data_IF_405004115305
#
_entry.id   IF_405004115305
#
_cell.length_a   1.000
_cell.length_b   1.000
_cell.length_c   1.000
_cell.angle_alpha   90.00
_cell.angle_beta   90.00
_cell.angle_gamma   90.00
#
_symmetry.space_group_name_H-M   'P 1'
#
loop_
_entity.id
_entity.type
_entity.pdbx_description
1 polymer ?
#
# COMPACT_ATOMS: atom_id res chain seq x y z
N UNK A 1 -4.57 28.12 5.62
CA UNK A 1 -4.85 27.07 4.72
C UNK A 1 -3.80 26.25 4.60
N UNK A 2 -2.42 27.08 4.17
CA UNK A 2 -1.01 25.85 4.69
C UNK A 2 -1.21 25.63 5.80
N UNK A 3 -0.97 25.79 7.32
CA UNK A 3 -1.23 25.33 8.02
C UNK A 3 -1.94 23.82 8.44
N UNK A 4 -3.13 24.37 7.65
CA UNK A 4 -4.46 22.95 7.91
C UNK A 4 -3.89 22.02 6.90
N UNK A 5 -2.99 21.86 5.49
CA UNK A 5 -2.75 21.60 4.40
C UNK A 5 -1.87 20.04 4.92
N UNK A 6 -0.80 20.96 5.93
CA UNK A 6 0.50 20.37 6.08
C UNK A 6 -0.39 19.30 7.26
N UNK A 7 -0.99 19.73 8.34
CA UNK A 7 -1.30 18.76 9.56
C UNK A 7 -2.32 17.85 8.74
N UNK A 8 -3.00 18.09 7.78
CA UNK A 8 -3.72 16.91 7.36
C UNK A 8 -2.71 15.74 6.75
N UNK A 9 -1.82 16.20 6.13
CA UNK A 9 -0.87 15.69 5.25
C UNK A 9 0.18 14.83 6.05
N UNK A 10 0.23 15.09 7.49
CA UNK A 10 1.23 14.72 8.52
C UNK A 10 -0.10 13.61 8.88
N UNK A 11 -1.07 13.56 8.69
CA UNK A 11 -2.17 12.56 9.45
C UNK A 11 -2.38 11.52 8.17
N UNK A 12 -2.04 12.06 6.56
CA UNK A 12 -2.18 11.20 5.76
C UNK A 12 -1.16 9.95 5.35
N UNK A 13 -0.33 10.54 5.79
CA UNK A 13 1.46 9.99 5.96
C UNK A 13 0.86 8.85 7.40
N UNK A 14 0.53 8.56 8.35
CA UNK A 14 0.54 7.94 9.72
C UNK A 14 -1.25 6.90 9.51
N UNK A 15 -1.87 7.68 9.17
CA UNK A 15 -3.53 6.52 9.17
C UNK A 15 -4.26 7.31 7.55
N UNK A 16 -3.79 6.87 6.49
CA UNK A 16 -4.32 7.58 5.22
C UNK A 16 -5.50 7.77 5.45
N UNK A 17 -6.47 7.10 5.91
CA UNK A 17 -8.25 7.07 5.72
C UNK A 17 -8.26 8.29 6.94
N UNK A 18 -7.63 8.29 7.98
CA UNK A 18 -8.08 9.35 8.95
C UNK A 18 -7.16 10.91 8.58
N UNK A 19 -6.30 11.07 7.45
CA UNK A 19 -5.91 12.25 6.90
C UNK A 19 -6.88 13.09 6.19
N UNK A 20 -7.68 11.71 5.00
CA UNK A 20 -8.71 12.06 4.25
C UNK A 20 -9.81 12.78 5.49
N UNK A 21 -10.05 12.33 6.43
CA UNK A 21 -11.26 12.66 7.18
C UNK A 21 -11.01 14.13 7.77
N UNK A 22 -9.22 14.21 8.00
CA UNK A 22 -8.76 15.39 8.78
C UNK A 22 -8.95 16.31 7.86
N UNK A 23 -8.69 16.33 6.32
CA UNK A 23 -8.71 17.58 5.59
C UNK A 23 -10.29 17.45 5.41
N UNK A 24 -11.22 16.48 5.25
CA UNK A 24 -13.09 16.83 5.79
C UNK A 24 -13.61 18.15 6.48
N UNK A 25 -12.80 17.75 7.57
CA UNK A 25 -13.02 18.45 9.06
C UNK A 25 -12.40 19.83 8.73
N UNK A 26 -11.26 20.13 8.29
CA UNK A 26 -10.52 21.23 8.03
C UNK A 26 -11.39 22.66 6.67
N UNK A 27 -12.25 21.79 6.41
CA UNK A 27 -13.11 22.51 5.29
C UNK A 27 -12.40 22.19 3.69
N UNK A 28 -11.15 21.54 3.78
CA UNK A 28 -10.42 21.00 2.61
C UNK A 28 -11.67 21.04 1.35
N UNK A 29 -11.29 21.63 0.24
CA UNK A 29 -12.58 20.84 -1.28
C UNK A 29 -12.23 19.72 -2.05
N UNK A 30 -12.79 18.97 -2.08
CA UNK A 30 -13.05 18.17 -2.64
C UNK A 30 -11.81 17.20 -3.67
N UNK A 31 -12.01 18.29 -4.92
CA UNK A 31 -11.08 18.20 -5.57
C UNK A 31 -9.61 18.58 -5.53
N UNK A 32 -8.90 19.42 -4.30
CA UNK A 32 -8.05 19.55 -3.31
C UNK A 32 -7.25 18.38 -2.59
N UNK A 33 -8.26 17.57 -2.20
CA UNK A 33 -8.12 16.59 -1.05
C UNK A 33 -8.01 15.09 -2.21
N UNK A 34 -8.92 15.20 -3.30
CA UNK A 34 -8.76 13.94 -4.22
C UNK A 34 -7.56 13.98 -5.13
N UNK A 35 -6.68 14.95 -5.68
CA UNK A 35 -5.78 15.61 -6.02
C UNK A 35 -4.67 15.02 -5.20
N UNK A 36 -4.24 15.96 -3.76
CA UNK A 36 -3.16 15.39 -2.70
C UNK A 36 -3.10 14.19 -2.78
N UNK A 37 -4.31 13.19 -2.50
CA UNK A 37 -4.32 11.95 -1.81
C UNK A 37 -3.71 10.60 -2.97
N UNK A 38 -3.96 11.08 -4.12
CA UNK A 38 -3.62 10.78 -5.68
C UNK A 38 -2.25 10.92 -5.83
N UNK A 39 -2.17 11.65 -5.56
CA UNK A 39 -0.49 11.92 -5.50
C UNK A 39 0.76 11.33 -4.85
N UNK A 40 0.06 11.40 -4.02
CA UNK A 40 0.31 10.76 -2.48
C UNK A 40 0.62 9.59 -2.38
N UNK A 41 -0.78 8.57 -2.77
CA UNK A 41 -0.60 7.05 -2.81
C UNK A 41 0.23 6.55 -4.17
N UNK A 42 0.46 7.38 -5.30
CA UNK A 42 0.97 6.93 -6.77
C UNK A 42 2.32 7.07 -7.00
N UNK A 43 3.07 8.19 -5.48
CA UNK A 43 4.08 8.02 -4.91
C UNK A 43 4.53 7.12 -4.65
N UNK A 44 3.56 6.93 -3.46
CA UNK A 44 3.93 5.35 -2.65
C UNK A 44 4.13 3.77 -3.29
N UNK A 45 2.83 3.96 -4.42
CA UNK A 45 2.86 2.59 -5.37
C UNK A 45 4.16 2.25 -6.01
N UNK A 46 4.67 3.34 -6.63
CA UNK A 46 5.91 3.51 -7.89
C UNK A 46 6.75 3.42 -6.78
N UNK A 47 6.71 4.12 -5.80
CA UNK A 47 7.84 3.40 -4.79
C UNK A 47 7.72 2.10 -3.97
N UNK A 48 6.95 1.30 -3.65
CA UNK A 48 6.57 -0.10 -3.77
C UNK A 48 6.64 -0.93 -5.06
N UNK A 49 6.38 -0.48 -6.48
CA UNK A 49 6.46 -1.37 -7.32
C UNK A 49 8.14 -1.59 -8.08
N UNK A 50 8.35 -0.27 -7.83
CA UNK A 50 10.22 -0.38 -8.19
C UNK A 50 11.17 -0.41 -6.70
N UNK A 51 10.85 -0.26 -5.60
CA UNK A 51 11.33 -0.95 -4.39
C UNK A 51 11.09 -2.01 -4.21
N UNK A 52 10.17 -3.12 -4.62
CA UNK A 52 9.93 -4.31 -4.32
C UNK A 52 10.93 -5.00 -5.59
N UNK A 53 11.31 -4.75 -6.69
CA UNK A 53 12.11 -4.93 -7.52
C UNK A 53 13.68 -5.22 -7.59
N UNK A 54 14.06 -3.96 -6.43
CA UNK A 54 15.41 -3.59 -6.21
C UNK A 54 15.15 -4.28 -4.20
N UNK A 55 14.28 -4.43 -3.75
CA UNK A 55 14.23 -5.19 -2.43
C UNK A 55 14.75 -6.80 -3.08
N UNK A 56 13.70 -7.11 -4.15
CA UNK A 56 13.93 -8.83 -4.35
C UNK A 56 15.62 -9.22 -4.90
N UNK A 57 15.86 -8.18 -5.77
CA UNK A 57 17.40 -8.08 -6.04
C UNK A 57 18.54 -8.51 -5.06
N UNK A 58 18.34 -7.30 -3.78
CA UNK A 58 19.11 -7.29 -2.73
C UNK A 58 18.92 -8.49 -1.92
N UNK A 59 17.43 -9.05 -1.60
CA UNK A 59 17.50 -10.32 -0.50
C UNK A 59 17.92 -11.47 -1.18
N UNK A 60 17.83 -11.64 -2.93
CA UNK A 60 18.83 -12.54 -3.27
C UNK A 60 20.04 -12.98 -3.12
N UNK A 61 20.88 -11.49 -2.74
CA UNK A 61 22.49 -11.13 -2.30
C UNK A 61 22.55 -11.82 -0.63
N UNK A 62 21.47 -11.16 0.04
CA UNK A 62 21.21 -11.50 1.92
C UNK A 62 21.22 -13.07 1.99
N UNK A 63 20.40 -13.21 1.36
CA UNK A 63 19.67 -14.82 1.16
C UNK A 63 21.07 -15.63 1.85
N UNK A 64 22.09 -15.26 0.65
CA UNK A 64 23.46 -16.36 1.11
C UNK A 64 24.24 -15.56 2.24
N UNK A 65 24.22 -14.48 2.18
CA UNK A 65 25.58 -13.97 3.74
C UNK A 65 24.27 -14.34 4.86
N UNK A 66 22.78 -14.37 5.40
CA UNK A 66 22.02 -14.90 6.21
C UNK A 66 22.01 -16.34 6.70
N UNK A 67 22.58 -17.11 5.77
CA UNK A 67 22.96 -18.76 5.84
C UNK A 67 24.02 -18.77 6.46
N UNK A 68 24.78 -17.70 6.56
CA UNK A 68 26.04 -17.58 7.58
C UNK A 68 25.90 -17.56 8.96
N UNK A 69 24.62 -16.42 9.17
CA UNK A 69 24.80 -15.80 10.50
C UNK A 69 23.02 -16.63 11.39
N UNK A 70 22.30 -17.46 10.93
CA UNK A 70 21.54 -18.20 11.28
C UNK A 70 22.46 -19.61 12.68
N UNK A 71 23.45 -19.71 12.42
CA UNK A 71 23.63 -19.77 13.60
C UNK A 71 24.07 -19.38 14.88
N UNK A 72 24.11 -18.31 14.65
CA UNK A 72 23.65 -17.43 16.55
C UNK A 72 22.53 -16.15 16.26
N UNK A 73 21.87 -16.70 17.75
CA UNK A 73 21.00 -15.94 18.33
C UNK A 73 19.63 -16.53 18.83
N UNK A 74 19.32 -17.54 20.27
CA UNK A 74 17.77 -17.47 20.30
C UNK A 74 17.06 -16.71 20.99
N UNK A 75 17.64 -15.07 21.12
CA UNK A 75 16.73 -14.34 21.79
C UNK A 75 15.56 -13.43 21.26
N UNK A 76 16.15 -13.26 20.00
CA UNK A 76 15.49 -12.34 18.99
C UNK A 76 14.14 -13.67 17.91
N UNK A 77 14.31 -14.93 18.64
CA UNK A 77 13.30 -15.96 18.02
C UNK A 77 11.64 -15.65 18.43
N UNK A 78 11.78 -15.24 19.70
CA UNK A 78 10.34 -14.88 20.62
C UNK A 78 9.74 -13.74 19.58
N UNK A 79 10.52 -12.48 19.64
CA UNK A 79 9.74 -11.13 18.77
C UNK A 79 9.29 -11.12 17.91
N UNK A 80 10.14 -12.14 16.52
CA UNK A 80 9.82 -12.13 15.38
C UNK A 80 8.67 -13.38 15.40
N UNK A 81 8.33 -14.07 16.68
CA UNK A 81 6.89 -14.63 16.25
C UNK A 81 5.90 -14.15 15.84
N UNK A 82 5.19 -13.01 16.40
CA UNK A 82 4.47 -12.33 16.40
C UNK A 82 3.96 -11.47 15.55
N UNK A 83 5.29 -10.58 14.95
CA UNK A 83 5.44 -9.84 13.35
C UNK A 83 5.84 -11.26 12.09
N UNK A 84 5.85 -12.30 12.43
CA UNK A 84 6.20 -13.60 11.81
C UNK A 84 4.39 -13.70 11.45
N UNK A 85 3.77 -13.69 12.15
CA UNK A 85 2.31 -14.10 12.10
C UNK A 85 1.67 -13.04 11.08
N UNK A 86 2.05 -11.68 11.23
CA UNK A 86 1.03 -10.91 10.25
C UNK A 86 2.02 -11.16 9.07
N UNK A 87 3.29 -11.35 8.63
CA UNK A 87 4.31 -11.42 7.25
C UNK A 87 3.62 -12.54 6.77
N UNK A 88 3.47 -14.06 7.57
CA UNK A 88 3.05 -15.10 7.12
C UNK A 88 1.50 -15.18 6.73
N UNK A 89 0.49 -14.44 7.09
CA UNK A 89 -0.87 -14.21 6.69
C UNK A 89 -0.53 -13.14 5.42
N UNK A 90 0.44 -12.40 5.10
CA UNK A 90 0.57 -11.48 4.04
C UNK A 90 1.13 -12.61 2.75
N UNK A 91 2.53 -13.38 3.22
CA UNK A 91 2.91 -14.23 2.26
C UNK A 91 2.23 -15.46 1.80
N UNK A 92 1.36 -15.79 2.38
CA UNK A 92 0.11 -16.74 1.91
C UNK A 92 -0.92 -16.08 1.25
N UNK A 93 -1.10 -14.64 1.48
CA UNK A 93 -2.13 -14.42 0.47
C UNK A 93 -1.25 -13.79 -1.02
N UNK A 94 -0.19 -13.51 -0.95
CA UNK A 94 0.58 -12.79 -1.75
C UNK A 94 0.94 -14.31 -2.47
N UNK A 95 1.71 -15.23 -1.89
CA UNK A 95 2.21 -16.85 -2.68
C UNK A 95 0.33 -17.66 -3.13
N UNK A 96 -0.83 -17.09 -2.68
CA UNK A 96 -2.23 -17.26 -3.26
C UNK A 96 -2.29 -16.59 -4.17
N UNK A 97 -2.46 -15.32 -4.07
CA UNK A 97 -2.39 -14.40 -5.79
C UNK A 97 -1.35 -14.39 -6.45
N UNK A 98 -0.18 -15.13 -6.70
CA UNK A 98 0.88 -15.77 -7.86
C UNK A 98 0.20 -16.69 -8.31
N UNK A 99 -0.64 -17.93 -7.59
CA UNK A 99 -0.92 -18.96 -8.15
C UNK A 99 -2.57 -18.75 -9.07
N UNK A 100 -3.05 -17.47 -8.87
CA UNK A 100 -3.81 -16.85 -9.78
C UNK A 100 -3.45 -16.36 -10.93
N UNK A 101 -4.68 -16.60 -11.55
CA UNK A 101 -4.79 -15.54 -13.50
C UNK A 101 -4.55 -14.45 -13.24
N UNK A 102 -3.39 -14.03 -14.22
CA UNK A 102 -3.07 -12.38 -14.39
C UNK A 102 -4.49 -11.70 -13.98
N UNK A 103 -6.09 -11.74 -14.69
CA UNK A 103 -7.03 -11.10 -14.58
C UNK A 103 -7.48 -11.01 -13.25
N UNK A 104 -7.03 -11.99 -11.89
CA UNK A 104 -7.59 -12.03 -11.00
C UNK A 104 -7.36 -10.80 -9.96
N UNK A 105 -5.86 -10.73 -10.55
CA UNK A 105 -5.09 -9.36 -9.76
C UNK A 105 -5.29 -8.28 -10.34
N UNK A 106 -5.63 -8.24 -11.42
CA UNK A 106 -6.10 -7.01 -11.93
C UNK A 106 -7.36 -6.81 -11.45
N UNK A 107 -8.66 -7.58 -11.56
CA UNK A 107 -9.73 -7.24 -10.68
C UNK A 107 -9.41 -6.82 -9.24
N UNK A 108 -9.09 -7.40 -8.32
CA UNK A 108 -8.52 -7.18 -7.10
C UNK A 108 -7.70 -6.11 -6.82
N UNK A 109 -7.12 -5.28 -7.55
CA UNK A 109 -6.69 -3.66 -8.06
C UNK A 109 -7.45 -3.26 -7.62
N UNK A 110 -8.83 -2.81 -8.20
CA UNK A 110 -9.87 -2.38 -8.01
C UNK A 110 -11.07 -2.27 -6.64
N UNK A 111 -11.02 -3.25 -5.84
CA UNK A 111 -11.40 -3.39 -4.40
C UNK A 111 -11.16 -1.83 -3.86
N UNK A 112 -11.81 -1.01 -3.35
CA UNK A 112 -11.90 -0.05 -2.28
C UNK A 112 -11.81 -0.49 -1.30
N UNK A 113 -11.51 0.15 -0.06
CA UNK A 113 -11.46 -0.11 1.27
C UNK A 113 -10.91 -1.19 2.40
N UNK A 114 -10.16 -2.16 1.61
CA UNK A 114 -9.95 -3.23 2.32
C UNK A 114 -7.77 -2.92 2.65
N UNK A 115 -7.86 -2.77 3.80
CA UNK A 115 -6.52 -2.91 4.47
C UNK A 115 -5.33 -3.91 3.38
N UNK A 116 -3.91 -2.67 3.18
CA UNK A 116 -3.02 -3.56 2.47
C UNK A 116 -2.77 -4.82 1.25
N UNK A 117 -4.31 -4.41 0.75
CA UNK A 117 -4.71 -5.51 -0.56
C UNK A 117 -4.24 -4.42 -1.94
N UNK A 118 -3.94 -3.01 -1.78
CA UNK A 118 -3.41 -2.54 -2.63
C UNK A 118 -1.80 -2.76 -2.81
N UNK A 119 -1.13 -2.86 -1.46
CA UNK A 119 0.74 -3.40 -1.60
C UNK A 119 0.43 -4.66 -1.92
N UNK A 120 0.01 -5.44 -1.69
CA UNK A 120 -0.10 -7.57 -2.04
C UNK A 120 -0.57 -7.43 -3.38
N UNK A 121 -1.64 -7.09 -3.73
CA UNK A 121 -1.64 -6.47 -5.73
C UNK A 121 -0.29 -5.73 -6.50
N UNK A 122 0.27 -4.57 -5.91
CA UNK A 122 1.14 -4.56 -6.31
C UNK A 122 2.64 -5.22 -6.67
N UNK A 123 2.64 -5.78 -5.40
CA UNK A 123 3.83 -7.10 -5.61
C UNK A 123 3.77 -8.43 -5.81
N UNK A 124 2.32 -8.79 -6.41
CA UNK A 124 2.01 -9.65 -6.92
C UNK A 124 1.93 -9.76 -8.49
N UNK A 125 1.21 -8.40 -8.69
CA UNK A 125 1.68 -8.00 -10.37
C UNK A 125 2.72 -7.41 -10.76
N UNK A 126 3.95 -7.12 -9.69
CA UNK A 126 5.26 -7.32 -10.17
C UNK A 126 6.10 -8.50 -10.28
N UNK A 127 5.67 -9.76 -9.12
CA UNK A 127 6.19 -11.14 -9.33
C UNK A 127 5.54 -11.96 -10.74
N UNK A 128 4.49 -11.73 -10.98
CA UNK A 128 3.82 -12.20 -12.06
C UNK A 128 4.28 -11.76 -13.46
N UNK A 129 5.05 -10.68 -13.28
CA UNK A 129 6.03 -9.31 -14.45
C UNK A 129 4.59 -9.21 -15.70
N UNK A 130 3.41 -8.55 -14.92
CA UNK A 130 2.36 -9.08 -16.26
C UNK A 130 2.77 -7.57 -16.96
N UNK A 131 2.66 -7.38 -18.31
CA UNK A 131 3.24 -6.39 -19.18
C UNK A 131 2.77 -4.91 -18.39
N UNK A 132 1.53 -4.62 -18.52
CA UNK A 132 0.47 -3.54 -18.24
C UNK A 132 0.14 -3.27 -16.70
N UNK A 133 1.32 -4.03 -15.81
CA UNK A 133 0.92 -4.34 -14.42
C UNK A 133 0.40 -2.35 -13.88
N UNK A 134 1.80 -1.66 -14.32
CA UNK A 134 1.87 -0.41 -13.92
C UNK A 134 0.73 0.81 -13.96
N UNK A 135 0.49 0.79 -15.52
CA UNK A 135 -1.01 2.19 -15.70
C UNK A 135 -1.95 1.01 -14.71
N UNK A 136 -2.39 0.16 -14.75
CA UNK A 136 -3.39 -1.08 -14.32
C UNK A 136 -3.14 -0.38 -12.89
N UNK A 137 -2.37 -0.41 -11.97
CA UNK A 137 -2.18 -0.25 -10.83
C UNK A 137 -2.59 1.47 -10.35
N UNK A 138 -2.15 1.92 -11.15
CA UNK A 138 -1.75 3.37 -11.51
C UNK A 138 -3.58 4.09 -11.18
N UNK A 139 -4.27 3.15 -12.17
CA UNK A 139 -6.36 3.10 -12.80
C UNK A 139 -7.00 2.99 -11.50
N UNK A 140 -6.31 1.50 -10.68
CA UNK A 140 -6.92 1.23 -9.87
C UNK A 140 -6.63 1.99 -8.47
N UNK A 141 -5.57 2.78 -7.97
CA UNK A 141 -5.21 3.72 -7.51
C UNK A 141 -6.21 5.02 -7.02
N UNK A 142 -6.09 5.42 -8.46
CA UNK A 142 -6.85 6.71 -8.78
C UNK A 142 -8.45 6.26 -8.87
N UNK A 143 -9.36 5.55 -8.90
CA UNK A 143 -10.40 4.62 -8.76
C UNK A 143 -10.18 4.43 -7.23
N UNK A 144 -9.81 3.96 -6.17
CA UNK A 144 -10.02 3.66 -4.78
C UNK A 144 -9.67 4.81 -4.28
N UNK A 145 -8.94 6.08 -4.75
CA UNK A 145 -8.98 7.10 -4.11
C UNK A 145 -9.66 7.70 -4.03
N UNK A 146 -10.41 7.94 -5.32
CA UNK A 146 -11.97 8.65 -5.59
C UNK A 146 -12.90 7.77 -4.93
N UNK A 147 -13.38 6.83 -4.96
CA UNK A 147 -14.17 5.79 -3.75
C UNK A 147 -14.21 6.51 -2.19
N UNK A 148 -12.87 6.45 -1.74
CA UNK A 148 -12.71 7.09 -0.82
C UNK A 148 -12.72 8.10 -0.17
N UNK A 149 -12.50 9.06 -0.86
CA UNK A 149 -12.96 10.74 -1.16
C UNK A 149 -14.07 10.78 -0.87
N UNK A 150 -14.52 9.98 -1.96
CA UNK A 150 -16.19 10.21 -1.83
C UNK A 150 -17.00 9.83 -0.46
N UNK A 151 -16.74 8.89 -0.29
CA UNK A 151 -17.29 8.34 0.45
C UNK A 151 -16.76 9.24 1.43
N UNK A 152 -15.82 9.66 2.22
CA UNK A 152 -15.72 10.88 3.44
C UNK A 152 -16.77 11.98 3.19
N UNK A 153 -16.47 12.32 2.18
CA UNK A 153 -17.27 14.03 2.14
C UNK A 153 -18.53 13.59 2.01
N UNK A 154 -18.95 12.48 1.24
CA UNK A 154 -20.62 12.37 1.65
C UNK A 154 -21.48 11.95 3.00
N UNK A 155 -20.33 11.50 3.69
CA UNK A 155 -20.89 10.89 5.17
C UNK A 155 -20.67 11.54 6.36
N UNK A 156 -19.35 12.48 6.16
CA UNK A 156 -19.11 13.35 7.10
C UNK A 156 -19.85 14.90 6.57
N UNK A 157 -20.37 15.93 7.31
CA UNK A 157 -20.45 17.03 7.45
C UNK A 157 -19.13 17.71 7.99
N UNK A 158 -19.16 18.75 7.07
CA UNK A 158 -17.87 19.96 7.13
C UNK A 158 -18.47 20.99 8.67
N UNK A 159 -17.35 20.94 9.02
CA UNK A 159 -17.22 21.76 10.17
C UNK A 159 -17.44 23.56 9.86
#
# INVERSE_FOLDING_TARGET
>A
MIKRLIAGFVLLCFNGIGGVTAYRLLGIPFHITFFIVTVYWSCTLLLTYYGTGWIAKRIRKWKYINILISSATGWWRQKMVLLQSQERLREKCILWLVKQKEWVVMVLTFVPLIPELPTITIIAARLMKIKYALPILLTGNLFRTFVLVATIYQLLPSL
#
